data_IF_513693681461
#
_entry.id   IF_513693681461
#
_cell.length_a   1.000
_cell.length_b   1.000
_cell.length_c   1.000
_cell.angle_alpha   90.00
_cell.angle_beta   90.00
_cell.angle_gamma   90.00
#
_symmetry.space_group_name_H-M   'P 1'
#
loop_
_entity.id
_entity.type
_entity.pdbx_description
1 polymer ?
#
# COMPACT_ATOMS: atom_id res chain seq x y z
N UNK A 1 1.35 -26.60 -2.29
CA UNK A 1 2.16 -25.70 -1.38
C UNK A 1 1.27 -24.60 -0.43
N UNK A 2 0.75 -24.42 0.65
CA UNK A 2 0.59 -23.59 0.73
C UNK A 2 0.72 -21.92 0.80
N UNK A 3 -0.22 -21.27 0.08
CA UNK A 3 0.68 -20.04 -0.58
C UNK A 3 0.79 -19.54 0.51
N UNK A 4 1.83 -18.62 0.93
CA UNK A 4 2.40 -17.69 2.25
C UNK A 4 1.54 -16.83 2.99
N UNK A 5 2.17 -15.99 3.47
CA UNK A 5 1.61 -14.85 4.05
C UNK A 5 1.62 -13.51 3.47
N UNK A 6 0.46 -13.10 3.42
CA UNK A 6 0.59 -11.19 2.64
C UNK A 6 0.35 -10.48 3.47
N UNK A 7 0.80 -9.14 3.85
CA UNK A 7 0.97 -8.47 4.81
C UNK A 7 0.20 -7.42 4.31
N UNK A 8 -0.79 -6.54 4.64
CA UNK A 8 -0.98 -5.63 4.14
C UNK A 8 -1.12 -4.31 4.87
N UNK A 9 -0.20 -3.08 4.50
CA UNK A 9 -0.76 -2.17 6.04
C UNK A 9 -1.91 -0.87 5.58
N UNK A 10 -2.45 -0.52 6.77
CA UNK A 10 -3.81 0.00 6.39
C UNK A 10 -4.72 -1.16 5.63
N UNK A 11 -5.04 -2.08 5.67
CA UNK A 11 -5.64 -3.32 4.68
C UNK A 11 -7.00 -3.21 4.97
N UNK A 12 -7.13 -2.52 6.25
CA UNK A 12 -9.01 -1.86 6.69
C UNK A 12 -9.43 -0.85 5.77
N UNK A 13 -9.11 0.07 5.27
CA UNK A 13 -9.28 1.39 4.33
C UNK A 13 -9.61 0.64 2.88
N UNK A 14 -10.54 1.24 2.25
CA UNK A 14 -11.18 1.05 1.28
C UNK A 14 -9.92 0.48 0.33
N UNK A 15 -8.74 1.05 -0.44
CA UNK A 15 -8.11 0.28 -1.55
C UNK A 15 -7.62 -0.94 -0.37
N UNK A 16 -7.00 -0.36 0.54
CA UNK A 16 -6.22 -1.90 1.52
C UNK A 16 -7.29 -3.39 0.99
N UNK A 17 -8.56 -3.07 1.45
CA UNK A 17 -9.47 -3.94 1.52
C UNK A 17 -9.64 -5.09 0.16
N UNK A 18 -9.49 -4.09 -0.78
CA UNK A 18 -9.41 -4.24 -2.22
C UNK A 18 -8.28 -5.06 -2.53
N UNK A 19 -6.85 -4.51 -2.06
CA UNK A 19 -5.78 -5.55 -2.01
C UNK A 19 -5.79 -6.52 -1.50
N UNK A 20 -6.49 -6.64 -0.16
CA UNK A 20 -6.54 -7.63 0.79
C UNK A 20 -7.43 -8.86 -0.06
N UNK A 21 -8.45 -8.58 -0.52
CA UNK A 21 -9.76 -9.75 -1.41
C UNK A 21 -8.87 -10.20 -2.58
N UNK A 22 -7.89 -9.18 -3.41
CA UNK A 22 -7.49 -9.99 -4.81
C UNK A 22 -6.49 -10.97 -4.14
N UNK A 23 -5.56 -10.70 -2.80
CA UNK A 23 -4.45 -11.45 -2.45
C UNK A 23 -5.01 -12.34 -2.01
N UNK A 24 -6.24 -12.75 -1.54
CA UNK A 24 -6.82 -13.66 -1.09
C UNK A 24 -7.07 -14.85 -1.94
N UNK A 25 -7.91 -14.42 -2.63
CA UNK A 25 -8.33 -14.53 -4.34
C UNK A 25 -6.97 -15.54 -4.80
N UNK A 26 -6.22 -14.96 -4.44
CA UNK A 26 -4.58 -16.00 -5.32
C UNK A 26 -4.50 -16.76 -4.37
N UNK A 27 -5.05 -16.85 -2.80
CA UNK A 27 -5.10 -18.35 -1.74
C UNK A 27 -3.71 -17.98 -0.82
N UNK A 28 -3.37 -16.70 -0.62
CA UNK A 28 -2.37 -16.01 0.00
C UNK A 28 -3.01 -15.77 1.35
N UNK A 29 -2.67 -16.07 2.91
CA UNK A 29 -3.01 -15.71 4.23
C UNK A 29 -3.08 -14.58 4.32
N UNK A 30 -4.15 -13.68 4.23
CA UNK A 30 -4.10 -12.19 4.53
C UNK A 30 -4.34 -11.65 5.61
N UNK A 31 -2.95 -11.18 5.80
CA UNK A 31 -2.68 -10.16 7.15
C UNK A 31 -3.25 -8.57 6.66
N UNK A 32 -4.27 -7.69 7.40
CA UNK A 32 -4.50 -6.38 6.86
C UNK A 32 -4.37 -5.50 8.31
N UNK A 33 -3.37 -4.80 8.23
CA UNK A 33 -2.78 -4.04 9.35
C UNK A 33 -3.90 -3.18 9.73
N UNK A 34 -4.09 -2.82 10.97
CA UNK A 34 -5.00 -1.48 11.26
C UNK A 34 -4.45 -0.88 12.71
N UNK A 35 -4.83 0.22 13.16
CA UNK A 35 -4.30 0.66 14.23
C UNK A 35 -4.62 0.13 15.45
N UNK A 36 -4.11 -0.42 16.57
CA UNK A 36 -4.32 -0.88 17.75
C UNK A 36 -6.07 -0.24 18.13
N UNK A 37 -7.13 -0.92 18.83
CA UNK A 37 -8.25 -0.75 19.14
C UNK A 37 -8.95 -0.04 17.76
N UNK A 38 -8.61 -0.52 17.01
CA UNK A 38 -9.57 0.21 15.61
C UNK A 38 -11.01 -0.28 15.83
N UNK A 39 -12.45 0.61 15.94
CA UNK A 39 -13.52 0.40 16.43
C UNK A 39 -13.96 -0.75 15.39
N UNK A 40 -13.53 -0.38 14.07
CA UNK A 40 -14.14 -0.74 12.76
C UNK A 40 -13.84 -2.67 12.46
N UNK A 41 -12.84 -2.71 13.13
CA UNK A 41 -11.95 -3.85 12.96
C UNK A 41 -12.98 -5.17 13.24
N UNK A 42 -13.60 -5.72 14.34
CA UNK A 42 -14.54 -6.80 14.05
C UNK A 42 -15.63 -6.70 13.35
N UNK A 43 -16.34 -5.90 13.08
CA UNK A 43 -17.09 -5.42 11.85
C UNK A 43 -16.50 -5.92 9.93
N UNK A 44 -15.37 -5.27 10.25
CA UNK A 44 -15.45 -5.50 8.51
C UNK A 44 -14.18 -6.89 8.45
N UNK A 45 -14.04 -7.73 9.85
CA UNK A 45 -13.66 -8.90 9.58
C UNK A 45 -14.52 -10.37 9.41
N UNK A 46 -15.74 -9.67 10.31
CA UNK A 46 -17.26 -10.62 9.76
C UNK A 46 -17.62 -10.18 8.06
N UNK A 47 -17.70 -9.44 7.78
CA UNK A 47 -17.74 -8.32 6.42
C UNK A 47 -16.91 -9.48 5.75
N UNK A 48 -15.50 -9.59 5.61
CA UNK A 48 -14.87 -10.09 5.06
C UNK A 48 -15.45 -12.00 4.93
N UNK A 49 -15.13 -12.25 6.28
CA UNK A 49 -15.59 -13.62 6.48
C UNK A 49 -16.93 -13.87 5.76
N UNK A 50 -18.11 -13.18 5.87
CA UNK A 50 -19.43 -13.34 4.79
C UNK A 50 -19.32 -13.53 3.78
N UNK A 51 -18.19 -12.56 2.88
CA UNK A 51 -18.06 -12.66 1.37
C UNK A 51 -16.68 -13.90 1.22
N UNK A 52 -16.57 -14.67 1.95
CA UNK A 52 -15.86 -15.82 2.10
C UNK A 52 -14.18 -15.86 2.00
N UNK A 53 -13.79 -14.31 2.62
CA UNK A 53 -12.26 -14.15 2.57
C UNK A 53 -11.79 -14.17 4.43
N UNK A 54 -10.91 -15.46 4.22
CA UNK A 54 -10.77 -15.46 5.62
C UNK A 54 -9.25 -15.16 5.54
N UNK A 55 -9.00 -13.89 6.78
CA UNK A 55 -8.87 -13.03 6.54
C UNK A 55 -7.91 -12.88 7.94
N UNK A 56 -6.92 -11.82 8.83
CA UNK A 56 -6.11 -12.23 9.82
C UNK A 56 -5.96 -10.30 10.41
N UNK A 57 -6.35 -9.87 11.20
CA UNK A 57 -5.73 -8.55 11.81
C UNK A 57 -4.57 -8.35 12.37
N UNK A 58 -3.67 -7.46 11.80
CA UNK A 58 -2.14 -7.19 12.60
C UNK A 58 -2.47 -5.66 12.89
N UNK A 59 -2.82 -5.26 14.50
CA UNK A 59 -2.64 -4.65 14.74
C UNK A 59 -1.47 -4.09 15.60
N UNK A 60 -0.69 -2.35 14.76
CA UNK A 60 -0.16 -1.91 15.00
C UNK A 60 -0.45 -0.34 14.33
N UNK A 61 0.56 0.86 14.73
CA UNK A 61 0.15 1.93 14.52
C UNK A 61 1.79 2.31 13.55
N UNK A 62 1.65 2.14 12.21
CA UNK A 62 2.82 1.70 11.18
C UNK A 62 3.77 3.03 11.35
N UNK A 63 3.02 4.05 12.14
CA UNK A 63 4.65 5.47 12.54
C UNK A 63 5.72 5.08 13.75
N UNK A 64 5.13 3.67 14.48
CA UNK A 64 5.69 3.55 15.54
C UNK A 64 6.44 2.31 15.16
N UNK A 65 8.00 2.18 15.08
CA UNK A 65 8.75 1.08 15.02
C UNK A 65 8.57 0.13 15.69
N UNK A 66 8.84 0.95 17.28
CA UNK A 66 8.71 -1.00 17.86
C UNK A 66 7.46 -1.84 17.85
N UNK A 67 6.32 -1.19 17.34
CA UNK A 67 5.14 -1.64 17.27
C UNK A 67 5.14 -2.35 16.13
N UNK A 68 5.62 -1.86 15.07
CA UNK A 68 5.61 -2.61 13.91
C UNK A 68 6.76 -4.17 13.90
N UNK A 69 7.54 -3.88 14.55
CA UNK A 69 8.42 -5.25 15.16
C UNK A 69 7.49 -6.57 16.17
N UNK A 70 6.63 -5.44 16.55
CA UNK A 70 6.23 -6.83 17.75
C UNK A 70 4.61 -7.18 16.41
N UNK A 71 4.08 -6.30 15.81
CA UNK A 71 3.34 -7.24 14.83
C UNK A 71 4.07 -8.19 14.01
N UNK A 72 5.05 -7.79 13.40
CA UNK A 72 5.55 -8.57 12.31
C UNK A 72 5.82 -10.05 13.30
N UNK A 73 6.94 -10.02 14.32
CA UNK A 73 7.26 -11.46 15.56
C UNK A 73 5.56 -12.17 16.05
N UNK A 74 4.24 -11.44 15.78
CA UNK A 74 3.54 -12.07 16.53
C UNK A 74 2.44 -12.99 15.14
N UNK A 75 3.02 -11.84 13.45
CA UNK A 75 2.30 -12.39 12.03
C UNK A 75 3.11 -14.11 12.19
N UNK A 76 4.24 -13.93 11.86
CA UNK A 76 5.26 -14.95 11.96
C UNK A 76 5.50 -15.80 12.78
N UNK A 77 5.06 -15.55 14.17
CA UNK A 77 4.82 -17.08 15.10
C UNK A 77 3.29 -17.57 15.12
N UNK A 78 2.36 -16.93 14.76
CA UNK A 78 0.98 -17.13 15.01
C UNK A 78 0.41 -17.65 13.21
N UNK A 79 0.69 -17.07 12.29
CA UNK A 79 0.33 -17.28 11.07
C UNK A 79 1.29 -17.63 10.03
N UNK A 80 2.59 -17.45 10.13
CA UNK A 80 3.91 -18.11 9.40
C UNK A 80 4.21 -16.97 8.47
N UNK A 81 5.43 -17.09 7.82
CA UNK A 81 6.52 -16.55 7.22
C UNK A 81 5.64 -15.22 6.57
N UNK A 82 6.37 -14.03 6.46
CA UNK A 82 5.58 -13.08 5.35
C UNK A 82 6.23 -13.00 4.51
N UNK A 83 5.84 -13.72 3.07
CA UNK A 83 6.57 -13.44 1.58
C UNK A 83 5.87 -12.32 0.74
N UNK A 84 5.27 -11.73 1.43
CA UNK A 84 4.47 -10.74 -0.05
C UNK A 84 4.43 -9.04 1.81
N UNK A 85 4.38 -8.13 0.96
CA UNK A 85 4.49 -6.58 1.85
C UNK A 85 3.66 -5.92 1.01
N UNK A 86 2.74 -5.24 0.95
CA UNK A 86 2.32 -4.33 0.65
C UNK A 86 1.78 -2.92 1.61
N UNK A 87 2.50 -1.90 1.44
CA UNK A 87 3.11 -0.89 2.11
C UNK A 87 1.58 -0.01 1.17
N UNK A 88 0.71 0.29 1.99
CA UNK A 88 -0.60 0.97 1.76
C UNK A 88 -1.01 1.52 2.36
N UNK A 89 -0.57 1.84 3.71
CA UNK A 89 -0.82 3.11 4.43
C UNK A 89 -0.99 4.28 4.38
N UNK A 90 -1.68 5.23 4.76
CA UNK A 90 -1.46 6.69 4.56
C UNK A 90 -2.81 7.15 4.97
N UNK A 91 -2.20 8.62 5.02
CA UNK A 91 -2.91 9.95 4.62
C UNK A 91 -2.62 10.93 4.08
N UNK A 92 -3.96 11.75 3.31
CA UNK A 92 -3.62 13.02 3.42
C UNK A 92 -3.62 14.29 4.42
N UNK A 93 -3.55 15.40 4.35
CA UNK A 93 -3.47 16.70 4.80
C UNK A 93 -2.80 17.70 3.77
N UNK A 94 -4.14 18.10 2.84
CA UNK A 94 -4.14 19.27 2.30
C UNK A 94 -4.06 20.46 2.17
N UNK A 95 -3.10 21.42 2.02
CA UNK A 95 -2.92 22.73 1.62
C UNK A 95 -2.42 23.42 0.88
N UNK A 96 -2.13 24.73 0.52
CA UNK A 96 -1.06 25.43 -0.11
C UNK A 96 0.52 25.45 0.95
N UNK A 97 1.47 25.14 0.46
CA UNK A 97 2.78 25.56 0.91
C UNK A 97 2.94 26.31 2.05
N UNK A 98 2.29 27.66 1.76
CA UNK A 98 2.58 28.90 2.24
C UNK A 98 2.02 29.01 3.74
N UNK A 99 0.69 27.79 3.96
CA UNK A 99 -0.23 27.94 4.99
C UNK A 99 -0.06 26.67 5.86
N UNK A 100 0.92 25.48 5.44
CA UNK A 100 0.88 24.50 5.86
C UNK A 100 2.00 24.34 7.12
N UNK A 101 0.85 23.86 8.01
CA UNK A 101 1.53 23.56 9.75
C UNK A 101 2.66 22.45 9.06
N UNK A 102 3.75 22.67 10.10
CA UNK A 102 4.60 21.61 10.56
C UNK A 102 4.07 20.38 10.89
N UNK A 103 2.87 20.35 11.77
CA UNK A 103 2.45 19.05 12.27
C UNK A 103 1.99 18.25 11.01
N UNK A 104 0.95 18.55 10.41
CA UNK A 104 0.15 18.24 9.16
C UNK A 104 0.99 17.60 7.96
N UNK A 105 2.83 18.20 7.73
CA UNK A 105 3.97 17.92 6.96
C UNK A 105 4.22 16.49 7.89
N UNK A 106 4.74 16.52 9.19
CA UNK A 106 5.24 15.67 9.84
C UNK A 106 4.49 14.33 9.83
N UNK A 107 2.99 14.42 10.22
CA UNK A 107 2.05 13.56 10.24
C UNK A 107 2.17 12.79 8.86
N UNK A 108 2.01 13.62 7.97
CA UNK A 108 1.98 12.78 6.33
C UNK A 108 3.32 11.93 6.07
N UNK A 109 4.77 12.43 6.31
CA UNK A 109 5.90 12.13 6.34
C UNK A 109 5.69 10.84 7.26
N UNK A 110 5.70 11.03 8.46
CA UNK A 110 5.09 9.70 9.53
C UNK A 110 4.72 8.50 8.56
N UNK A 111 3.41 8.99 8.35
CA UNK A 111 2.28 8.07 7.97
C UNK A 111 2.54 7.34 6.63
N UNK A 112 2.92 7.97 5.41
CA UNK A 112 3.15 7.79 3.94
C UNK A 112 4.77 7.27 3.86
N UNK A 113 5.70 7.63 4.31
CA UNK A 113 7.13 7.05 4.16
C UNK A 113 7.90 6.53 4.92
N UNK A 114 7.96 6.96 6.47
CA UNK A 114 8.64 6.71 7.24
C UNK A 114 8.28 4.74 7.89
N UNK A 115 6.64 4.80 7.61
CA UNK A 115 5.93 3.85 8.23
C UNK A 115 6.34 2.48 7.43
N UNK A 116 6.97 3.26 6.07
CA UNK A 116 7.62 2.31 5.05
C UNK A 116 8.35 1.71 5.14
N UNK A 117 9.72 2.67 5.77
CA UNK A 117 11.16 2.02 6.29
C UNK A 117 10.70 1.07 7.56
N UNK A 118 9.65 1.27 8.23
CA UNK A 118 9.36 0.88 10.22
C UNK A 118 8.87 -0.69 9.66
N UNK A 119 7.94 -0.77 8.78
CA UNK A 119 7.53 -2.28 8.34
C UNK A 119 8.37 -3.14 7.21
N UNK A 120 9.17 -2.44 6.86
CA UNK A 120 10.13 -3.29 5.54
C UNK A 120 11.47 -3.38 6.35
N UNK A 121 11.57 -2.51 7.13
CA UNK A 121 13.02 -2.83 8.05
C UNK A 121 13.25 -4.47 8.92
N UNK A 122 11.47 -4.84 9.45
CA UNK A 122 11.75 -6.09 9.64
C UNK A 122 11.29 -6.94 8.87
N UNK A 123 10.86 -7.05 7.97
CA UNK A 123 10.43 -8.18 7.30
C UNK A 123 11.53 -8.61 6.09
N UNK A 124 12.08 -7.54 5.10
CA UNK A 124 13.07 -7.99 4.24
C UNK A 124 14.28 -8.53 4.86
N UNK A 125 14.78 -8.53 5.58
CA UNK A 125 16.26 -8.92 5.99
C UNK A 125 15.71 -10.93 5.98
N UNK A 126 14.41 -11.07 6.38
CA UNK A 126 14.20 -12.24 6.45
C UNK A 126 14.12 -13.03 5.08
N UNK A 127 13.38 -12.36 4.41
CA UNK A 127 12.65 -12.43 2.86
C UNK A 127 13.78 -12.59 2.28
N UNK A 128 15.44 -12.12 2.28
CA UNK A 128 16.46 -12.09 1.49
C UNK A 128 17.36 -13.25 2.07
N UNK A 129 17.15 -13.75 3.25
CA UNK A 129 17.99 -15.13 3.50
C UNK A 129 17.31 -16.10 3.13
N UNK A 130 15.70 -16.01 2.97
CA UNK A 130 15.19 -16.91 2.28
C UNK A 130 14.99 -17.54 0.65
N UNK A 131 15.70 -16.50 0.09
CA UNK A 131 15.75 -16.31 -1.09
C UNK A 131 14.31 -16.33 -1.80
N UNK A 132 13.58 -15.58 -0.91
CA UNK A 132 11.87 -15.15 -1.86
C UNK A 132 11.31 -14.23 -1.06
N UNK A 133 10.79 -12.86 -1.61
CA UNK A 133 9.78 -12.03 -1.06
C UNK A 133 9.38 -10.71 -2.24
N UNK A 134 8.36 -10.79 -2.09
CA UNK A 134 7.23 -9.49 -3.22
C UNK A 134 7.48 -8.27 -1.82
N UNK A 135 8.23 -7.43 -2.06
CA UNK A 135 7.48 -6.25 -1.52
C UNK A 135 6.77 -4.90 -2.28
N UNK A 136 5.63 -4.40 -2.48
CA UNK A 136 4.73 -3.52 -3.40
C UNK A 136 4.70 -2.33 -2.69
N UNK A 137 5.02 -1.47 -3.11
CA UNK A 137 4.83 0.13 -2.45
C UNK A 137 3.62 0.66 -3.07
N UNK A 138 2.88 1.30 -2.69
CA UNK A 138 1.67 2.12 -2.76
C UNK A 138 2.23 3.79 -3.03
N UNK A 139 2.62 4.23 -4.18
CA UNK A 139 2.34 5.85 -4.25
C UNK A 139 1.45 6.04 -4.73
N UNK A 140 1.71 7.33 -5.55
CA UNK A 140 0.74 7.53 -6.23
C UNK A 140 1.27 8.18 -7.56
N UNK A 141 -0.01 8.62 -8.38
CA UNK A 141 0.83 9.51 -9.62
C UNK A 141 0.97 11.02 -8.99
N UNK A 142 0.31 11.45 -7.69
CA UNK A 142 0.65 12.88 -7.13
C UNK A 142 2.12 12.70 -6.86
N UNK A 143 3.07 11.14 -6.50
CA UNK A 143 4.58 11.26 -6.02
C UNK A 143 4.89 11.44 -7.26
N UNK A 144 4.76 10.98 -8.70
CA UNK A 144 5.44 11.26 -9.99
C UNK A 144 5.35 12.62 -10.39
N UNK A 145 3.75 13.17 -10.77
CA UNK A 145 3.83 14.71 -11.55
C UNK A 145 3.84 15.98 -10.24
N UNK A 146 3.68 15.52 -9.23
CA UNK A 146 3.17 16.74 -7.97
C UNK A 146 1.87 16.62 -7.91
N UNK A 147 1.42 17.82 -7.35
CA UNK A 147 -0.06 18.05 -7.29
C UNK A 147 -0.12 19.39 -6.38
N UNK A 148 -0.81 20.70 -6.81
CA UNK A 148 -1.18 21.60 -6.05
C UNK A 148 -1.85 21.67 -4.71
N UNK A 149 -1.35 21.68 -3.55
CA UNK A 149 -1.53 21.91 -2.19
C UNK A 149 -1.54 20.62 -1.29
N UNK A 150 -0.80 19.58 -2.16
CA UNK A 150 0.00 18.41 -1.78
C UNK A 150 1.41 18.32 -1.47
N UNK A 151 2.35 19.52 -0.95
CA UNK A 151 3.55 19.28 -1.02
C UNK A 151 3.77 18.05 -0.19
N UNK A 152 3.30 18.04 0.85
CA UNK A 152 3.58 16.58 1.87
C UNK A 152 3.49 15.64 1.58
N UNK A 153 2.59 15.01 0.83
CA UNK A 153 2.35 13.93 0.35
C UNK A 153 3.02 13.58 -0.91
N UNK A 154 3.43 14.36 -1.79
CA UNK A 154 3.94 14.61 -3.13
C UNK A 154 5.48 14.26 -2.54
N UNK A 155 5.63 14.64 -1.66
CA UNK A 155 7.08 14.22 -1.21
C UNK A 155 7.50 13.30 -0.72
N UNK A 156 6.46 12.56 0.16
CA UNK A 156 6.34 11.54 0.77
C UNK A 156 6.24 10.45 -0.39
N UNK A 157 5.17 10.29 -1.36
CA UNK A 157 4.95 9.37 -2.52
C UNK A 157 5.55 9.72 -3.12
N UNK A 158 7.38 10.78 -3.53
CA UNK A 158 8.07 10.74 -4.61
C UNK A 158 9.09 10.03 -3.94
N UNK A 159 9.35 9.99 -2.50
CA UNK A 159 10.68 9.68 -1.66
C UNK A 159 10.24 7.87 -1.62
N UNK A 160 8.57 7.05 -1.77
CA UNK A 160 8.37 5.82 -1.99
C UNK A 160 9.69 5.43 -3.00
N UNK A 161 9.38 6.26 -4.12
CA UNK A 161 10.04 5.72 -5.27
C UNK A 161 11.01 5.49 -5.32
N UNK A 162 11.99 6.50 -4.82
CA UNK A 162 13.65 6.00 -4.34
C UNK A 162 14.07 5.00 -3.82
N UNK A 163 12.70 4.91 -2.29
CA UNK A 163 13.30 3.98 -1.78
C UNK A 163 13.23 2.84 -2.37
N UNK A 164 12.30 2.72 -2.86
CA UNK A 164 11.86 1.40 -3.98
C UNK A 164 12.87 0.74 -4.68
N UNK A 165 13.72 1.87 -5.41
CA UNK A 165 14.71 1.88 -6.36
C UNK A 165 16.20 0.82 -5.54
N UNK A 166 16.52 1.92 -4.92
CA UNK A 166 17.07 1.49 -3.38
C UNK A 166 17.31 0.08 -3.28
N UNK A 167 16.17 -0.41 -2.38
CA UNK A 167 16.14 -1.45 -2.18
C UNK A 167 15.87 -2.76 -2.90
N UNK A 168 15.68 -2.72 -4.05
CA UNK A 168 15.28 -3.29 -5.50
C UNK A 168 17.00 -3.82 -5.76
N UNK A 169 18.00 -2.92 -5.65
CA UNK A 169 19.04 -3.00 -5.99
C UNK A 169 20.08 -4.06 -4.69
N UNK A 170 19.61 -3.64 -3.78
CA UNK A 170 20.37 -4.89 -2.37
C UNK A 170 19.78 -5.65 -2.19
N UNK A 171 18.81 -6.28 -3.05
CA UNK A 171 17.73 -7.70 -2.83
C UNK A 171 17.71 -8.74 -3.85
N UNK A 172 17.86 -8.34 -5.06
CA UNK A 172 17.27 -8.65 -6.25
C UNK A 172 18.08 -9.78 -6.76
N UNK A 173 19.25 -9.87 -6.17
CA UNK A 173 20.25 -10.99 -6.37
C UNK A 173 19.75 -12.09 -5.46
N UNK A 174 18.79 -11.51 -3.98
CA UNK A 174 18.54 -13.23 -2.93
C UNK A 174 16.83 -13.39 -3.78
N UNK A 175 16.73 -13.38 -4.52
CA UNK A 175 15.19 -13.53 -5.24
C UNK A 175 14.14 -12.47 -4.65
N UNK A 176 14.22 -11.22 -4.00
CA UNK A 176 13.53 -10.59 -3.86
C UNK A 176 13.11 -9.88 -4.71
N UNK A 177 12.09 -9.11 -4.59
CA UNK A 177 11.25 -7.61 -5.67
C UNK A 177 10.71 -6.98 -5.03
N UNK A 178 11.09 -5.94 -5.35
CA UNK A 178 10.47 -4.52 -4.50
C UNK A 178 9.96 -3.74 -5.72
N UNK A 179 8.87 -3.12 -5.79
CA UNK A 179 8.46 -2.54 -7.04
C UNK A 179 7.56 -1.35 -6.28
N UNK A 180 7.28 -0.50 -7.16
CA UNK A 180 6.17 1.09 -6.74
C UNK A 180 4.71 0.19 -7.46
N UNK A 181 3.58 0.83 -7.32
CA UNK A 181 2.29 1.20 -7.86
C UNK A 181 2.18 2.90 -7.53
N UNK A 182 2.02 3.44 -8.85
CA UNK A 182 1.25 4.81 -8.20
C UNK A 182 -0.26 4.78 -9.23
N UNK A 183 -0.98 4.79 -8.45
CA UNK A 183 -2.48 4.92 -8.66
C UNK A 183 -2.77 6.27 -9.39
N UNK A 184 -3.70 6.56 -10.28
CA UNK A 184 -4.59 7.63 -10.44
C UNK A 184 -5.77 7.86 -8.66
N UNK A 185 -6.32 8.78 -9.77
CA UNK A 185 -7.41 8.42 -9.02
C UNK A 185 -8.60 7.54 -9.11
N UNK A 186 -8.51 6.80 -7.77
CA UNK A 186 -9.47 5.25 -7.24
C UNK A 186 -10.87 5.76 -6.71
N UNK A 187 -12.02 5.39 -7.50
CA UNK A 187 -13.66 5.15 -6.76
C UNK A 187 -13.57 5.14 -5.32
N UNK A 188 -12.68 5.21 -4.35
CA UNK A 188 -12.88 4.63 -2.91
C UNK A 188 -14.17 5.36 -2.56
N UNK A 189 -14.67 4.53 -1.59
CA UNK A 189 -15.96 5.23 -0.71
C UNK A 189 -15.37 6.71 -0.13
N UNK A 190 -14.41 6.87 0.24
CA UNK A 190 -13.99 8.24 0.42
C UNK A 190 -14.25 9.35 -0.48
N UNK A 191 -13.48 8.80 -2.02
CA UNK A 191 -13.54 9.86 -3.10
C UNK A 191 -15.20 9.72 -3.42
N UNK A 192 -16.03 8.53 -3.66
CA UNK A 192 -17.30 8.46 -4.23
C UNK A 192 -18.23 9.58 -3.08
N UNK A 193 -17.44 9.84 -1.84
CA UNK A 193 -18.49 10.32 -0.98
C UNK A 193 -18.10 12.05 -1.40
N UNK A 194 -17.04 12.52 -2.08
CA UNK A 194 -17.23 13.67 -2.79
C UNK A 194 -18.02 14.65 -3.66
N UNK A 195 -18.59 16.03 -3.81
CA UNK A 195 -19.75 15.93 -4.05
C UNK A 195 -19.24 16.02 -5.49
N UNK A 196 -20.76 15.37 -6.16
CA UNK A 196 -20.62 14.79 -7.73
C UNK A 196 -19.80 15.75 -8.77
N UNK A 197 -19.95 17.23 -8.63
CA UNK A 197 -19.83 18.33 -9.50
C UNK A 197 -18.01 18.09 -9.26
N UNK A 198 -17.66 18.29 -8.48
CA UNK A 198 -16.03 17.48 -7.61
C UNK A 198 -15.74 16.33 -8.49
N UNK A 199 -16.15 15.61 -7.97
CA UNK A 199 -15.70 14.00 -8.79
C UNK A 199 -15.66 14.15 -9.88
N UNK A 200 -16.98 14.61 -10.93
CA UNK A 200 -16.91 15.37 -12.44
C UNK A 200 -15.74 15.46 -13.10
N UNK A 201 -15.62 17.19 -12.02
CA UNK A 201 -14.20 17.79 -12.43
C UNK A 201 -13.06 16.77 -12.61
N UNK A 202 -12.69 16.53 -11.72
CA UNK A 202 -11.81 15.31 -11.39
C UNK A 202 -11.64 14.66 -12.59
N UNK A 203 -12.33 13.66 -12.74
CA UNK A 203 -12.85 12.86 -13.28
C UNK A 203 -12.87 12.96 -15.28
N UNK A 204 -12.66 14.56 -15.45
CA UNK A 204 -12.40 15.17 -16.74
C UNK A 204 -10.99 15.30 -16.47
N UNK A 205 -10.20 15.28 -15.96
CA UNK A 205 -8.79 15.75 -15.93
C UNK A 205 -8.22 13.62 -16.11
N UNK A 206 -9.12 13.14 -16.08
CA UNK A 206 -8.81 11.67 -16.40
C UNK A 206 -8.67 11.12 -17.80
N UNK A 207 -7.35 10.84 -19.20
CA UNK A 207 -7.91 10.79 -20.20
C UNK A 207 -8.16 9.36 -20.40
N UNK A 208 -8.72 8.51 -19.82
CA UNK A 208 -9.69 6.92 -19.93
C UNK A 208 -10.97 7.92 -19.07
N UNK A 209 -11.27 8.95 -18.95
CA UNK A 209 -12.90 9.56 -18.47
C UNK A 209 -13.63 8.57 -17.42
N UNK A 210 -12.53 7.98 -16.34
CA UNK A 210 -13.61 7.59 -15.55
C UNK A 210 -11.82 7.32 -14.32
N UNK A 211 -12.79 7.33 -13.09
CA UNK A 211 -11.72 6.87 -11.70
C UNK A 211 -11.64 5.52 -12.29
N UNK A 212 -10.56 5.17 -12.00
CA UNK A 212 -10.07 3.84 -11.58
C UNK A 212 -10.62 2.80 -10.11
N UNK A 213 -10.65 1.62 -10.91
CA UNK A 213 -11.42 0.59 -9.37
C UNK A 213 -10.36 0.44 -8.77
N UNK A 214 -10.94 -0.02 -7.52
CA UNK A 214 -10.07 -0.50 -6.25
C UNK A 214 -9.63 -1.53 -6.81
N UNK A 215 -10.59 -2.41 -7.29
CA UNK A 215 -10.01 -3.74 -7.78
C UNK A 215 -8.90 -3.86 -9.10
N UNK A 216 -8.71 -2.47 -9.64
CA UNK A 216 -7.62 -3.06 -10.70
C UNK A 216 -6.46 -2.36 -9.78
N UNK A 217 -6.57 -2.10 -8.42
CA UNK A 217 -4.67 -1.94 -7.96
C UNK A 217 -4.96 -3.29 -7.05
N UNK A 218 -6.04 -3.99 -6.35
CA UNK A 218 -5.50 -5.43 -5.91
C UNK A 218 -5.43 -6.04 -6.94
N UNK A 219 -5.61 -6.38 -8.16
CA UNK A 219 -5.42 -7.31 -9.05
C UNK A 219 -3.86 -6.83 -9.71
N UNK A 220 -3.49 -5.72 -9.79
CA UNK A 220 -1.89 -5.43 -10.06
C UNK A 220 -0.72 -5.69 -8.98
N UNK A 221 -1.37 -5.83 -7.66
CA UNK A 221 -0.93 -6.24 -6.57
C UNK A 221 -0.80 -7.67 -6.42
N UNK A 222 -1.92 -8.08 -6.72
CA UNK A 222 -1.66 -9.60 -6.89
C UNK A 222 -1.01 -10.33 -7.91
N UNK A 223 -0.93 -9.80 -9.05
CA UNK A 223 0.29 -10.03 -10.07
C UNK A 223 1.73 -9.59 -9.58
N UNK A 224 1.90 -8.73 -8.80
CA UNK A 224 3.32 -8.69 -8.38
C UNK A 224 4.14 -9.45 -7.26
N UNK A 225 2.77 -9.65 -6.29
CA UNK A 225 3.09 -10.99 -5.42
C UNK A 225 3.52 -12.11 -6.12
N UNK A 226 2.63 -12.82 -7.21
CA UNK A 226 2.85 -13.68 -8.06
C UNK A 226 4.57 -14.16 -8.48
N UNK A 227 4.65 -15.38 -8.43
CA UNK A 227 6.22 -15.42 -9.25
C UNK A 227 6.32 -15.23 -10.60
N UNK A 228 5.15 -14.85 -11.43
CA UNK A 228 5.13 -14.31 -13.07
C UNK A 228 5.69 -12.87 -12.93
N UNK A 229 6.05 -12.34 -12.17
CA UNK A 229 6.61 -11.07 -11.50
C UNK A 229 7.73 -10.84 -11.20
N UNK A 230 8.46 -12.00 -11.37
CA UNK A 230 9.87 -12.36 -10.81
C UNK A 230 10.94 -12.13 -11.25
N UNK A 231 10.86 -11.26 -12.54
CA UNK A 231 11.58 -9.87 -13.11
C UNK A 231 11.60 -9.04 -13.08
N UNK A 232 10.37 -8.47 -12.51
CA UNK A 232 10.50 -6.75 -12.12
C UNK A 232 11.14 -6.70 -10.97
N UNK A 233 11.41 -5.94 -10.83
CA UNK A 233 11.75 -5.16 -9.27
C UNK A 233 12.99 -3.68 -10.22
N UNK A 234 12.31 -3.13 -8.97
CA UNK A 234 12.90 -1.36 -9.07
C UNK A 234 12.11 -0.20 -10.01
N UNK A 235 10.77 -1.48 -10.13
CA UNK A 235 9.71 -0.71 -11.46
C UNK A 235 8.89 0.48 -10.11
N UNK A 236 8.36 1.42 -11.42
CA UNK A 236 7.18 2.40 -11.17
C UNK A 236 5.79 2.21 -11.83
N UNK A 237 5.03 1.08 -11.54
CA UNK A 237 3.83 0.99 -12.37
C UNK A 237 2.35 1.97 -12.21
N UNK A 238 2.35 2.99 -13.40
CA UNK A 238 1.61 3.67 -13.71
C UNK A 238 0.25 3.07 -13.81
N UNK A 239 -0.84 3.13 -12.82
CA UNK A 239 -2.08 2.68 -12.70
C UNK A 239 -2.84 3.84 -12.65
N UNK A 240 -2.88 5.02 -13.92
CA UNK A 240 -3.82 6.10 -13.76
C UNK A 240 -4.70 6.49 -14.36
N UNK A 241 -4.79 6.27 -15.47
CA UNK A 241 -6.06 6.15 -16.44
C UNK A 241 -5.41 7.37 -17.57
N UNK A 242 -3.83 7.39 -17.71
CA UNK A 242 -3.23 8.25 -18.76
C UNK A 242 -3.04 9.45 -17.91
N UNK A 243 -3.31 9.64 -16.35
CA UNK A 243 -3.12 11.30 -15.60
C UNK A 243 -1.53 11.26 -16.03
N UNK A 244 -0.81 10.49 -15.88
CA UNK A 244 0.94 10.23 -16.11
C UNK A 244 0.98 9.42 -16.95
N UNK A 245 1.79 9.95 -17.96
CA UNK A 245 2.55 9.10 -18.68
C UNK A 245 4.21 9.22 -18.98
N UNK A 246 4.94 8.24 -18.58
CA UNK A 246 6.14 8.33 -18.45
C UNK A 246 6.77 7.04 -17.61
#
# INVERSE_FOLDING_TARGET
>A
MSKNVALVTGGMGGLGTAICKSLAKEGYKVVANCLPDFPPKDEWLATMKAEGFDVYAGEADVTDYEQCGAMVKKIEAEIGQIDVLVNNAGITRDGMFRKMEKANWDAVLSTNLDSVFNVTHYILPAMAERGYGRVINISSVNGVKGQFGQANYSAAKAGILGLTKALAQEVAKKGVTVNAIAPGYIGTDMVMAIKEEVRDAIIATVPAGRLGKPEEIGDLCAYLASDKAGYITGATININGGLHMG
#
